data_IF_658011165578
#
_entry.id   IF_658011165578
#
_cell.length_a   1.000
_cell.length_b   1.000
_cell.length_c   1.000
_cell.angle_alpha   90.00
_cell.angle_beta   90.00
_cell.angle_gamma   90.00
#
_symmetry.space_group_name_H-M   'P 1'
#
loop_
_entity.id
_entity.type
_entity.pdbx_description
1 polymer ?
#
# COMPACT_ATOMS: atom_id res chain seq x y z
N UNK A 1 2.30 -1.28 -17.97
CA UNK A 1 3.59 -1.45 -16.59
C UNK A 1 2.71 -3.12 -15.52
N UNK A 2 3.63 -3.79 -15.64
CA UNK A 2 3.00 -4.69 -14.68
C UNK A 2 3.82 -4.03 -13.44
N UNK A 3 2.91 -4.77 -12.02
CA UNK A 3 3.56 -5.09 -10.53
C UNK A 3 4.96 -5.24 -10.33
N UNK A 4 5.68 -5.77 -10.61
CA UNK A 4 7.27 -5.69 -10.81
C UNK A 4 7.96 -4.26 -11.16
N UNK A 5 7.26 -3.94 -12.48
CA UNK A 5 8.05 -2.29 -13.35
C UNK A 5 7.61 -1.38 -12.00
N UNK A 6 6.50 -1.23 -12.11
CA UNK A 6 5.60 -0.07 -11.28
C UNK A 6 6.13 -0.29 -9.48
N UNK A 7 6.90 -1.30 -8.69
CA UNK A 7 7.46 -1.53 -7.77
C UNK A 7 9.21 -0.67 -7.69
N UNK A 8 9.46 -0.96 -9.15
CA UNK A 8 11.10 -1.15 -9.37
C UNK A 8 11.11 0.55 -9.20
N UNK A 9 10.04 1.26 -10.60
CA UNK A 9 10.42 2.56 -10.49
C UNK A 9 10.01 3.62 -9.43
N UNK A 10 9.18 2.64 -8.33
CA UNK A 10 8.77 3.79 -7.42
C UNK A 10 9.40 3.65 -5.66
N UNK A 11 10.47 2.30 -6.14
CA UNK A 11 11.46 1.87 -5.01
C UNK A 11 10.34 0.95 -4.01
N UNK A 12 9.07 0.76 -4.17
CA UNK A 12 8.20 0.00 -2.90
C UNK A 12 9.06 -1.56 -3.08
N UNK A 13 9.13 -1.56 -1.78
CA UNK A 13 9.05 -2.77 -1.13
C UNK A 13 8.38 -4.11 -1.08
N UNK A 14 7.60 -3.91 -0.13
CA UNK A 14 6.21 -4.91 -0.36
C UNK A 14 5.30 -4.28 -1.09
N UNK A 15 4.29 -5.03 -2.14
CA UNK A 15 2.57 -4.70 -2.35
C UNK A 15 1.89 -5.72 -1.67
N UNK A 16 0.51 -5.20 -0.89
CA UNK A 16 -0.19 -6.24 -0.63
C UNK A 16 -1.63 -5.84 -0.98
N UNK A 17 -1.94 -7.00 -1.90
CA UNK A 17 -3.04 -6.76 -2.44
C UNK A 17 -4.46 -7.70 -1.44
N UNK A 18 -5.35 -6.87 -1.00
CA UNK A 18 -6.29 -7.63 0.08
C UNK A 18 -7.45 -7.83 -1.39
N UNK A 19 -8.19 -9.44 -1.73
CA UNK A 19 -9.30 -9.65 -2.17
C UNK A 19 -10.22 -9.48 -0.80
N UNK A 20 -10.98 -8.08 -0.74
CA UNK A 20 -12.21 -8.14 0.12
C UNK A 20 -13.35 -9.40 -0.18
N UNK A 21 -13.89 -10.10 -0.78
CA UNK A 21 -14.46 -11.36 -1.18
C UNK A 21 -13.91 -12.91 -0.63
N UNK A 22 -12.72 -12.56 -1.18
CA UNK A 22 -12.63 -14.28 -0.97
C UNK A 22 -11.83 -13.81 0.65
N UNK A 23 -11.47 -12.70 1.41
CA UNK A 23 -11.27 -12.50 2.51
C UNK A 23 -9.36 -12.61 2.48
N UNK A 24 -8.68 -12.31 1.80
CA UNK A 24 -7.08 -13.07 1.41
C UNK A 24 -6.68 -11.93 0.93
N UNK A 25 -4.84 -12.07 1.51
CA UNK A 25 -3.93 -11.53 0.76
C UNK A 25 -3.22 -12.21 -0.46
N UNK A 26 -2.71 -11.00 -1.42
CA UNK A 26 -1.55 -11.51 -2.11
C UNK A 26 0.01 -10.75 -1.63
N UNK A 27 0.74 -11.13 -1.63
CA UNK A 27 1.60 -10.31 -1.30
C UNK A 27 2.72 -10.77 -2.24
N UNK A 28 3.41 -9.23 -3.02
CA UNK A 28 4.27 -9.28 -4.07
C UNK A 28 5.87 -9.03 -2.86
N UNK A 29 7.06 -8.84 -3.02
CA UNK A 29 8.12 -8.35 -2.77
C UNK A 29 9.14 -8.08 -3.23
N UNK A 30 10.02 -7.24 -3.12
CA UNK A 30 11.27 -7.74 -4.49
C UNK A 30 12.27 -7.71 -3.02
N UNK A 31 13.48 -7.46 -3.80
CA UNK A 31 14.98 -7.53 -3.21
C UNK A 31 15.26 -6.39 -1.55
N UNK A 32 14.67 -5.84 -1.91
CA UNK A 32 14.93 -4.37 -1.13
C UNK A 32 14.25 -4.65 0.12
N UNK A 33 15.15 -4.40 1.55
CA UNK A 33 14.04 -4.34 2.81
C UNK A 33 13.91 -2.87 3.25
N UNK A 34 12.76 -3.22 4.12
CA UNK A 34 12.10 -2.15 5.18
C UNK A 34 13.06 -1.54 6.36
N UNK A 35 13.07 -0.58 6.67
CA UNK A 35 13.93 0.11 7.66
C UNK A 35 12.93 -0.36 8.97
N UNK A 36 11.88 -0.50 8.71
CA UNK A 36 10.68 -1.11 9.84
C UNK A 36 10.11 -2.18 9.41
N UNK A 37 9.42 -3.20 9.72
CA UNK A 37 8.14 -3.90 9.53
C UNK A 37 7.32 -3.88 10.30
N UNK A 38 6.92 -3.08 11.04
CA UNK A 38 5.81 -2.75 12.48
C UNK A 38 4.73 -2.80 11.95
N UNK A 39 4.44 -1.82 10.96
CA UNK A 39 3.36 -1.44 9.74
C UNK A 39 2.69 -2.68 8.93
N UNK A 40 4.05 -3.36 8.64
CA UNK A 40 3.35 -4.31 7.66
C UNK A 40 3.19 -6.12 8.46
N UNK A 41 3.48 -6.02 9.80
CA UNK A 41 2.95 -6.74 10.62
C UNK A 41 1.58 -6.59 10.84
N UNK A 42 1.45 -5.56 11.55
CA UNK A 42 0.32 -5.09 11.87
C UNK A 42 -0.86 -5.05 11.26
N UNK A 43 -0.65 -5.02 9.78
CA UNK A 43 -1.72 -4.46 8.57
C UNK A 43 -1.72 -5.78 8.30
N UNK A 44 -1.29 -6.58 8.16
CA UNK A 44 -0.59 -7.38 7.04
C UNK A 44 -1.11 -9.20 7.75
N UNK A 45 0.23 -9.38 8.31
CA UNK A 45 0.71 -10.28 8.87
C UNK A 45 -0.32 -10.96 10.09
N UNK A 46 -0.43 -10.09 11.15
CA UNK A 46 -1.31 -10.41 12.33
C UNK A 46 -2.37 -9.42 12.07
N UNK A 47 -2.83 -8.78 11.06
CA UNK A 47 -4.16 -8.09 10.90
C UNK A 47 -5.55 -9.21 10.50
N UNK A 48 -6.15 -8.49 9.96
CA UNK A 48 -7.23 -9.18 9.04
C UNK A 48 -7.91 -7.79 8.38
N UNK A 49 -8.20 -9.03 7.18
CA UNK A 49 -8.82 -7.64 6.30
C UNK A 49 -10.48 -7.30 6.68
N UNK A 50 -10.88 -7.74 7.75
CA UNK A 50 -11.78 -6.66 8.11
C UNK A 50 -11.89 -5.81 9.08
N UNK A 51 -10.51 -5.99 10.08
CA UNK A 51 -9.69 -4.54 10.49
C UNK A 51 -9.14 -3.74 9.60
N UNK A 52 -8.47 -3.80 8.47
CA UNK A 52 -8.04 -3.34 7.09
C UNK A 52 -9.26 -2.28 7.01
N UNK A 53 -10.51 -2.94 6.46
CA UNK A 53 -11.66 -2.37 6.18
C UNK A 53 -12.15 -1.44 7.16
N UNK A 54 -12.31 -1.57 8.27
CA UNK A 54 -12.60 -0.95 9.81
C UNK A 54 -11.96 0.68 9.22
N UNK A 55 -10.47 0.23 9.63
CA UNK A 55 -9.33 1.37 9.65
C UNK A 55 -9.68 2.48 8.56
N UNK A 56 -9.83 1.83 7.68
CA UNK A 56 -10.05 3.20 6.10
C UNK A 56 -11.54 3.38 6.24
N UNK A 57 -12.50 2.82 7.17
CA UNK A 57 -13.65 2.84 6.62
C UNK A 57 -14.10 4.73 7.12
N UNK A 58 -14.43 5.63 6.12
CA UNK A 58 -14.95 7.15 6.39
C UNK A 58 -13.64 7.85 6.22
N UNK A 59 -12.65 7.40 5.81
CA UNK A 59 -11.57 8.13 5.42
C UNK A 59 -11.39 8.45 3.91
N UNK A 60 -10.31 9.32 3.66
CA UNK A 60 -10.60 10.03 2.31
C UNK A 60 -8.90 8.77 2.16
N UNK A 61 -9.28 8.65 0.61
CA UNK A 61 -8.05 7.86 0.39
C UNK A 61 -6.81 8.37 -0.27
N UNK A 62 -5.91 8.03 -1.19
CA UNK A 62 -4.76 7.03 0.07
C UNK A 62 -5.08 7.69 1.33
N UNK A 63 -5.03 6.70 1.86
CA UNK A 63 -4.34 6.80 3.45
C UNK A 63 -3.02 6.57 3.77
N UNK A 64 -2.41 7.25 4.57
CA UNK A 64 -0.69 6.99 4.42
C UNK A 64 -0.37 7.04 6.34
N UNK A 65 0.10 5.45 6.89
CA UNK A 65 0.57 5.42 7.58
C UNK A 65 2.15 5.49 8.16
N UNK A 66 3.00 6.04 8.96
CA UNK A 66 4.34 5.95 9.30
C UNK A 66 4.76 5.68 10.71
N UNK A 67 5.97 4.93 10.48
CA UNK A 67 6.71 4.53 11.00
C UNK A 67 8.25 4.65 10.87
N UNK A 68 8.81 5.79 11.63
CA UNK A 68 10.18 6.34 10.86
C UNK A 68 10.13 6.73 9.74
N UNK A 69 10.77 6.48 8.77
CA UNK A 69 10.92 6.43 7.79
C UNK A 69 10.28 5.48 6.54
N UNK A 70 9.58 4.41 7.11
CA UNK A 70 8.88 3.28 6.86
C UNK A 70 7.29 4.46 6.96
N UNK A 71 6.88 3.67 5.37
CA UNK A 71 5.46 4.33 4.94
C UNK A 71 4.47 3.19 4.52
N UNK A 72 3.03 3.13 4.99
CA UNK A 72 2.17 2.38 4.50
C UNK A 72 1.53 3.28 3.44
N UNK A 73 1.23 3.13 2.21
CA UNK A 73 0.18 3.78 1.62
C UNK A 73 -1.37 2.56 1.50
N UNK A 74 -2.35 3.19 1.59
CA UNK A 74 -3.35 2.28 1.64
C UNK A 74 -4.40 2.70 0.53
N UNK A 75 -4.35 2.46 -0.29
CA UNK A 75 -5.28 2.69 -1.76
C UNK A 75 -6.78 1.23 -2.00
N UNK A 76 -7.79 2.43 -2.58
CA UNK A 76 -8.98 1.30 -2.81
C UNK A 76 -9.04 1.42 -4.57
N UNK A 77 -8.14 1.30 -5.64
CA UNK A 77 -8.31 1.38 -6.52
C UNK A 77 -9.42 0.75 -7.46
N UNK A 78 -10.10 -0.29 -6.77
CA UNK A 78 -11.53 -1.15 -7.43
C UNK A 78 -12.35 -1.37 -5.59
N UNK A 79 -13.62 -1.72 -6.06
CA UNK A 79 -14.90 -1.88 -4.91
C UNK A 79 -13.82 -2.65 -3.84
N UNK A 80 -13.50 -4.40 -4.85
CA UNK A 80 -13.20 -5.13 -3.82
C UNK A 80 -12.08 -5.60 -3.60
N UNK A 81 -11.22 -4.21 -3.75
CA UNK A 81 -9.46 -4.49 -3.73
C UNK A 81 -9.25 -3.49 -2.94
N UNK A 82 -8.58 -3.66 -2.09
CA UNK A 82 -7.38 -2.60 -1.11
C UNK A 82 -5.67 -3.41 -1.63
N UNK A 83 -5.17 -1.97 -2.06
CA UNK A 83 -3.65 -2.30 -1.97
C UNK A 83 -2.90 -1.48 -1.01
N UNK A 84 -2.37 -1.77 -0.21
CA UNK A 84 -1.30 -1.66 0.77
C UNK A 84 -0.14 -1.49 0.26
N UNK A 85 0.75 -0.24 -0.13
CA UNK A 85 2.30 -0.46 -0.48
C UNK A 85 3.15 0.05 0.66
N UNK A 86 4.23 -0.38 0.98
CA UNK A 86 5.21 -0.28 1.84
C UNK A 86 6.77 -0.25 1.27
N UNK A 87 6.88 1.12 1.68
CA UNK A 87 8.36 1.66 1.02
C UNK A 87 9.01 2.80 2.20
N UNK A 88 10.36 2.80 2.02
CA UNK A 88 10.86 3.75 3.06
C UNK A 88 11.15 5.67 2.16
N UNK A 89 10.90 6.54 2.82
CA UNK A 89 11.04 7.65 2.25
C UNK A 89 11.42 8.68 3.10
N UNK A 90 12.02 9.82 3.18
CA UNK A 90 12.27 10.83 4.05
C UNK A 90 11.77 12.19 3.22
N UNK A 91 10.62 12.00 2.86
CA UNK A 91 9.55 13.27 1.87
C UNK A 91 9.08 13.76 3.33
N UNK A 92 8.84 15.33 2.63
CA UNK A 92 8.17 16.18 4.00
C UNK A 92 6.98 15.45 3.90
N UNK A 93 5.30 15.94 5.02
CA UNK A 93 4.11 15.24 4.64
C UNK A 93 3.41 15.69 3.56
N UNK A 94 3.52 16.95 3.29
CA UNK A 94 3.32 17.45 1.99
C UNK A 94 3.47 16.35 0.79
N UNK A 95 5.11 16.71 0.91
CA UNK A 95 5.29 16.07 -0.62
C UNK A 95 5.28 14.54 -1.00
N UNK A 96 5.14 13.43 0.62
CA UNK A 96 4.45 12.47 0.56
C UNK A 96 3.01 12.19 0.30
N UNK A 97 2.04 12.99 0.98
CA UNK A 97 1.21 13.54 -0.07
C UNK A 97 0.66 13.20 -1.47
N UNK A 98 1.62 13.98 -2.20
CA UNK A 98 1.13 14.30 -3.39
C UNK A 98 1.67 13.18 -3.78
N UNK A 99 2.77 12.39 -3.27
CA UNK A 99 3.46 11.28 -4.03
C UNK A 99 2.12 10.11 -4.21
N UNK A 100 2.08 10.17 -2.62
CA UNK A 100 0.72 8.98 -2.40
C UNK A 100 -0.85 9.02 -3.56
N UNK A 101 -0.93 10.27 -3.82
CA UNK A 101 -2.00 10.71 -4.74
C UNK A 101 -1.65 10.05 -6.19
N UNK A 102 -0.44 10.51 -6.79
CA UNK A 102 0.47 9.92 -8.01
C UNK A 102 0.52 8.37 -7.90
N UNK A 103 0.84 7.79 -6.77
CA UNK A 103 0.95 6.11 -6.40
C UNK A 103 -0.36 5.48 -6.79
N UNK A 104 -1.36 5.93 -5.99
CA UNK A 104 -3.09 5.92 -6.27
C UNK A 104 -3.13 5.73 -7.59
N UNK A 105 -2.74 6.37 -8.53
CA UNK A 105 -3.83 7.08 -10.08
C UNK A 105 -2.76 6.21 -10.59
N UNK A 106 -1.53 5.45 -10.62
CA UNK A 106 -0.71 4.83 -11.20
C UNK A 106 -1.22 3.23 -10.92
N UNK A 107 -1.37 3.06 -9.65
CA UNK A 107 -2.56 1.21 -9.04
C UNK A 107 -3.65 1.55 -10.00
N UNK A 108 -4.45 2.38 -10.52
CA UNK A 108 -5.81 2.16 -10.83
C UNK A 108 -5.61 2.28 -12.39
N UNK A 109 -4.13 2.69 -12.96
CA UNK A 109 -4.02 2.34 -14.34
C UNK A 109 -3.48 0.70 -14.86
N UNK A 110 -2.83 0.58 -13.67
CA UNK A 110 -2.48 -0.96 -13.44
C UNK A 110 -3.77 -2.20 -13.40
N UNK A 111 -4.99 -1.21 -12.65
CA UNK A 111 -5.68 -2.79 -12.36
C UNK A 111 -6.65 -2.55 -13.06
N UNK A 112 -6.94 -1.53 -14.37
CA UNK A 112 -7.31 -1.74 -15.53
C UNK A 112 -7.30 -3.04 -16.34
N UNK A 113 -6.22 -3.45 -16.76
CA UNK A 113 -5.72 -4.54 -17.28
C UNK A 113 -6.02 -6.16 -17.40
#
# INVERSE_FOLDING_TARGET
MNFNEFMEKNNIVIVAKANLQEKSFEIIKNDLELESYDLFEQLVLFGSIDNLMESIEGQILPRIWTQGNTRCIVCRPRQNQIIALFYDSTLSVKDEYYHAKELDTLLKQLQER
#
